data_IF_642205866438
#
_entry.id   IF_642205866438
#
_cell.length_a   1.000
_cell.length_b   1.000
_cell.length_c   1.000
_cell.angle_alpha   90.00
_cell.angle_beta   90.00
_cell.angle_gamma   90.00
#
_symmetry.space_group_name_H-M   'P 1'
#
loop_
_entity.id
_entity.type
_entity.pdbx_description
1 polymer ?
#
# COMPACT_ATOMS: atom_id res chain seq x y z
N UNK A 1 15.66 -2.21 -13.37
CA UNK A 1 14.31 -2.74 -13.03
C UNK A 1 14.10 -2.47 -11.64
N UNK A 2 14.48 -3.01 -11.03
CA UNK A 2 13.77 -3.44 -9.44
C UNK A 2 13.09 -2.41 -8.77
N UNK A 3 13.69 -1.22 -8.47
CA UNK A 3 12.96 0.15 -8.35
C UNK A 3 12.15 0.93 -9.35
N UNK A 4 11.97 0.52 -10.43
CA UNK A 4 10.52 0.96 -11.31
C UNK A 4 9.09 0.19 -10.81
N UNK A 5 9.66 -1.27 -10.49
CA UNK A 5 8.79 -1.81 -9.90
C UNK A 5 7.92 -1.65 -8.57
N UNK A 6 9.00 -1.33 -7.31
CA UNK A 6 8.33 -0.77 -6.59
C UNK A 6 7.76 0.34 -6.33
N UNK A 7 8.19 1.78 -7.36
CA UNK A 7 7.35 2.84 -7.42
C UNK A 7 6.31 2.12 -7.95
N UNK A 8 6.45 1.74 -9.05
CA UNK A 8 4.85 1.89 -9.88
C UNK A 8 3.70 0.68 -8.59
N UNK A 9 4.41 -0.23 -8.29
CA UNK A 9 3.26 -0.96 -7.60
C UNK A 9 2.61 0.19 -6.12
N UNK A 10 3.88 1.06 -5.41
CA UNK A 10 3.17 2.37 -4.43
C UNK A 10 2.35 3.11 -5.36
N UNK A 11 2.59 3.29 -6.43
CA UNK A 11 1.37 3.99 -6.94
C UNK A 11 0.27 3.62 -7.34
N UNK A 12 0.09 2.25 -7.74
CA UNK A 12 -0.77 1.50 -7.22
C UNK A 12 -1.86 1.86 -6.01
N UNK A 13 -1.13 1.72 -5.43
CA UNK A 13 -1.56 1.33 -3.63
C UNK A 13 -2.42 3.11 -3.71
N UNK A 14 -1.38 4.09 -4.29
CA UNK A 14 -1.87 5.20 -3.97
C UNK A 14 -3.58 5.50 -4.32
N UNK A 15 -3.84 4.79 -5.88
CA UNK A 15 -5.16 5.06 -6.57
C UNK A 15 -5.70 4.23 -5.89
N UNK A 16 -5.75 3.28 -5.32
CA UNK A 16 -6.99 2.54 -4.58
C UNK A 16 -7.03 3.13 -3.11
N UNK A 17 -5.92 4.19 -2.52
CA UNK A 17 -6.44 5.04 -1.35
C UNK A 17 -6.62 6.33 -1.90
N UNK A 18 -6.88 6.84 -3.30
CA UNK A 18 -7.65 7.76 -3.82
C UNK A 18 -9.12 7.15 -3.42
N UNK A 19 -9.42 6.21 -4.50
CA UNK A 19 -11.10 5.40 -4.53
C UNK A 19 -11.63 5.31 -3.26
N UNK A 20 -10.76 4.73 -1.88
CA UNK A 20 -11.06 4.81 -0.61
C UNK A 20 -11.56 6.18 -0.26
N UNK A 21 -10.83 7.10 -0.12
CA UNK A 21 -11.34 8.31 -0.15
C UNK A 21 -12.43 8.80 -0.72
N UNK A 22 -12.66 8.66 -1.66
CA UNK A 22 -13.44 8.85 -2.29
C UNK A 22 -15.35 8.31 -2.08
N UNK A 23 -15.27 6.82 -2.00
CA UNK A 23 -16.06 5.89 -1.68
C UNK A 23 -16.70 6.84 0.03
N UNK A 24 -15.38 7.22 1.38
CA UNK A 24 -15.28 7.66 2.47
C UNK A 24 -16.37 9.53 2.16
N UNK A 25 -15.83 9.70 1.06
CA UNK A 25 -17.08 10.91 0.68
C UNK A 25 -18.13 11.12 0.51
N UNK A 26 -18.63 9.91 -0.40
CA UNK A 26 -19.73 9.42 -1.04
C UNK A 26 -20.45 9.10 0.58
N UNK A 27 -20.12 8.94 1.27
CA UNK A 27 -20.92 8.25 2.27
C UNK A 27 -20.96 9.72 3.32
N UNK A 28 -20.56 10.65 3.11
CA UNK A 28 -20.74 11.66 3.54
C UNK A 28 -19.30 11.65 5.16
N UNK A 29 -18.56 10.95 4.95
CA UNK A 29 -17.79 10.66 6.68
C UNK A 29 -17.04 11.48 6.25
N UNK A 30 -16.32 12.17 7.62
CA UNK A 30 -15.22 13.24 8.19
C UNK A 30 -13.60 12.26 7.85
N UNK A 31 -13.83 11.26 7.57
CA UNK A 31 -12.29 10.41 7.07
C UNK A 31 -11.73 10.37 5.78
N UNK A 32 -12.59 10.91 5.04
CA UNK A 32 -11.94 11.16 3.58
C UNK A 32 -10.41 12.01 3.29
N UNK A 33 -10.18 12.63 4.37
CA UNK A 33 -8.76 13.59 4.46
C UNK A 33 -7.66 12.33 4.50
N UNK A 34 -7.68 11.49 5.81
CA UNK A 34 -6.75 10.52 6.17
C UNK A 34 -6.23 9.51 4.80
N UNK A 35 -7.38 8.90 4.01
CA UNK A 35 -7.07 8.22 3.13
C UNK A 35 -6.53 9.61 2.37
N UNK A 36 -6.65 10.73 1.72
CA UNK A 36 -6.16 11.29 0.56
C UNK A 36 -4.88 11.42 0.83
N UNK A 37 -4.30 12.12 2.35
CA UNK A 37 -3.37 11.89 3.14
C UNK A 37 -2.08 11.17 3.01
N UNK A 38 -2.72 9.69 3.11
CA UNK A 38 -1.97 8.37 2.79
C UNK A 38 -1.87 8.27 1.32
N UNK A 39 -3.09 8.60 0.47
CA UNK A 39 -2.45 8.62 -0.94
C UNK A 39 -1.69 8.88 -1.76
N UNK A 40 -1.20 10.36 -0.97
CA UNK A 40 -0.28 11.47 -1.21
C UNK A 40 1.24 11.04 -1.06
N UNK A 41 1.27 10.35 0.24
CA UNK A 41 2.36 10.01 0.92
C UNK A 41 2.66 8.93 -0.47
N UNK A 42 2.32 8.11 -0.08
CA UNK A 42 2.35 6.88 -1.37
C UNK A 42 2.90 7.25 -2.45
N UNK A 43 1.95 7.94 -2.88
CA UNK A 43 2.28 8.22 -4.27
C UNK A 43 3.91 9.29 -4.25
N UNK A 44 3.68 10.46 -3.26
CA UNK A 44 5.53 10.90 -3.34
C UNK A 44 6.61 9.76 -3.32
N UNK A 45 6.42 8.74 -2.24
CA UNK A 45 7.41 8.04 -2.37
C UNK A 45 7.53 7.26 -3.45
N UNK A 46 6.33 6.93 -4.19
CA UNK A 46 6.41 5.58 -5.52
C UNK A 46 7.41 6.77 -6.59
N UNK A 47 6.49 8.11 -6.62
CA UNK A 47 7.18 8.72 -7.69
C UNK A 47 8.49 8.91 -7.38
N UNK A 48 9.56 9.23 -5.84
CA UNK A 48 10.79 9.44 -5.74
C UNK A 48 11.45 8.17 -6.16
N UNK A 49 11.18 6.50 -6.07
CA UNK A 49 11.58 5.65 -6.13
C UNK A 49 11.78 5.34 -8.25
N UNK A 50 10.41 5.75 -8.67
CA UNK A 50 10.52 5.82 -10.04
C UNK A 50 11.85 6.75 -10.67
N UNK A 51 11.86 8.06 -9.93
CA UNK A 51 12.66 8.54 -10.49
C UNK A 51 13.87 8.09 -10.70
N UNK A 52 14.31 8.00 -9.37
CA UNK A 52 15.78 7.68 -9.06
C UNK A 52 15.86 6.14 -9.91
N UNK A 53 14.83 5.45 -9.89
CA UNK A 53 15.27 4.36 -10.65
C UNK A 53 15.61 4.32 -12.63
N UNK A 54 14.32 5.50 -12.90
CA UNK A 54 15.05 6.28 -14.25
C UNK A 54 16.29 6.48 -14.23
N UNK A 55 16.35 7.70 -13.37
CA UNK A 55 17.92 8.08 -13.47
C UNK A 55 19.08 7.12 -13.00
N UNK A 56 19.02 5.71 -12.29
CA UNK A 56 20.00 5.12 -12.55
C UNK A 56 19.86 4.43 -13.94
N UNK A 57 18.72 3.77 -14.49
CA UNK A 57 18.92 3.21 -15.89
C UNK A 57 19.50 4.47 -17.13
N UNK A 58 19.33 5.47 -16.84
CA UNK A 58 20.27 6.35 -17.72
C UNK A 58 21.43 6.07 -17.45
N UNK A 59 22.19 6.20 -16.38
CA UNK A 59 23.73 6.17 -15.83
C UNK A 59 24.18 4.74 -15.91
N UNK A 60 23.53 3.89 -16.33
CA UNK A 60 24.38 2.02 -15.99
C UNK A 60 25.03 2.36 -17.73
N UNK A 61 25.78 1.92 -17.65
CA UNK A 61 27.02 1.35 -18.73
C UNK A 61 26.06 0.07 -19.19
N UNK A 62 25.98 -0.48 -20.92
CA UNK A 62 25.35 -1.49 -21.08
C UNK A 62 25.56 -2.75 -20.97
N UNK A 63 26.56 -2.67 -20.08
CA UNK A 63 27.58 -3.90 -19.94
C UNK A 63 27.02 -4.63 -18.89
N UNK A 64 26.24 -4.42 -17.97
CA UNK A 64 25.54 -5.06 -17.30
C UNK A 64 23.93 -5.77 -17.70
N UNK A 65 24.11 -6.51 -18.41
CA UNK A 65 23.03 -7.67 -18.61
C UNK A 65 22.50 -8.73 -17.14
N UNK A 66 22.31 -7.97 -16.26
CA UNK A 66 22.04 -8.67 -15.04
C UNK A 66 20.44 -9.62 -14.89
N UNK A 67 20.72 -10.17 -15.36
CA UNK A 67 19.40 -11.44 -15.49
C UNK A 67 18.86 -11.27 -14.40
N UNK A 68 17.49 -10.82 -13.94
CA UNK A 68 16.74 -10.79 -12.90
C UNK A 68 16.38 -12.19 -12.20
N UNK A 69 17.70 -12.35 -11.17
CA UNK A 69 17.71 -13.63 -10.69
C UNK A 69 16.22 -13.96 -9.20
N UNK A 70 16.07 -15.49 -9.01
CA UNK A 70 14.88 -15.61 -7.95
C UNK A 70 14.64 -14.55 -6.73
N UNK A 71 15.95 -14.60 -6.20
CA UNK A 71 16.63 -14.10 -4.95
C UNK A 71 16.07 -12.64 -4.96
N UNK A 72 15.91 -11.61 -6.26
CA UNK A 72 15.64 -10.50 -6.62
C UNK A 72 14.16 -10.50 -6.81
N UNK A 73 13.69 -11.22 -7.25
CA UNK A 73 12.15 -11.44 -7.35
C UNK A 73 11.25 -11.12 -5.71
N UNK A 74 11.75 -12.22 -4.97
CA UNK A 74 11.65 -12.71 -3.82
C UNK A 74 12.05 -10.89 -2.88
N UNK A 75 12.68 -10.55 -2.87
CA UNK A 75 13.42 -9.31 -2.32
C UNK A 75 12.16 -8.34 -2.69
N UNK A 76 11.78 -8.16 -3.80
CA UNK A 76 10.87 -7.10 -4.36
C UNK A 76 9.52 -7.51 -3.60
N UNK A 77 8.79 -8.64 -3.31
CA UNK A 77 7.80 -8.66 -3.33
C UNK A 77 7.36 -8.53 -1.98
N UNK A 78 8.92 -9.42 -1.22
CA UNK A 78 8.84 -9.25 0.83
C UNK A 78 8.81 -7.08 0.81
N UNK A 79 9.70 -6.97 0.26
CA UNK A 79 9.67 -5.42 0.64
C UNK A 79 8.21 -4.25 0.01
N UNK A 80 7.67 -4.93 -0.82
CA UNK A 80 6.57 -4.13 -1.19
C UNK A 80 5.44 -4.49 -0.40
N UNK A 81 5.08 -5.60 0.18
CA UNK A 81 4.13 -6.04 1.32
C UNK A 81 4.08 -5.05 2.76
N UNK A 82 5.79 -5.04 2.83
CA UNK A 82 6.39 -4.58 4.12
C UNK A 82 5.64 -3.10 3.74
N UNK A 83 6.03 -2.18 2.84
CA UNK A 83 5.33 -0.32 2.38
C UNK A 83 4.08 -0.86 2.10
N UNK A 84 3.47 -1.57 1.44
CA UNK A 84 2.05 -1.43 1.45
C UNK A 84 1.27 -1.45 2.91
N UNK A 85 1.99 -2.55 3.76
CA UNK A 85 1.35 -2.59 4.94
C UNK A 85 1.84 -1.35 6.34
N UNK A 86 2.94 -0.49 6.21
CA UNK A 86 3.08 0.37 6.26
C UNK A 86 2.71 1.89 6.55
N UNK A 87 2.24 1.82 5.19
CA UNK A 87 1.48 3.12 4.32
C UNK A 87 -0.44 2.89 5.00
N UNK A 88 -0.79 1.43 4.67
CA UNK A 88 -1.97 0.79 5.22
C UNK A 88 -2.36 0.61 6.43
N UNK A 89 -1.43 0.56 7.01
CA UNK A 89 -2.11 0.58 8.37
C UNK A 89 -2.04 1.87 9.16
N UNK A 90 -1.97 3.01 8.28
CA UNK A 90 -2.14 4.23 8.98
C UNK A 90 -3.81 4.75 8.98
N UNK A 91 -4.58 4.65 8.24
CA UNK A 91 -5.95 4.41 8.29
C UNK A 91 -6.51 4.08 9.67
N UNK A 92 -5.67 2.50 10.29
CA UNK A 92 -6.73 1.67 11.27
C UNK A 92 -6.10 2.55 12.38
N UNK A 93 -4.65 2.90 12.54
CA UNK A 93 -4.48 3.90 13.63
C UNK A 93 -5.45 5.26 14.31
N UNK A 94 -5.30 5.85 12.71
CA UNK A 94 -6.06 7.08 13.09
C UNK A 94 -7.53 7.08 13.28
N UNK A 95 -8.36 6.17 12.17
CA UNK A 95 -10.06 6.11 12.40
C UNK A 95 -10.48 4.75 13.53
N UNK A 96 -9.72 3.83 13.53
CA UNK A 96 -9.78 3.29 14.43
C UNK A 96 -9.37 2.89 16.01
N UNK A 97 -8.39 4.11 16.04
CA UNK A 97 -7.78 4.05 17.41
C UNK A 97 -7.08 3.14 17.52
N UNK A 98 -6.62 2.00 16.33
CA UNK A 98 -5.84 0.76 16.81
C UNK A 98 -4.41 0.89 17.08
N UNK A 99 -3.61 -0.11 17.90
CA UNK A 99 -2.34 0.49 18.25
C UNK A 99 -1.46 -0.10 17.33
N UNK A 100 -0.12 0.35 17.05
CA UNK A 100 0.63 0.26 16.03
C UNK A 100 0.64 -1.48 15.64
N UNK A 101 1.11 -2.32 16.82
CA UNK A 101 0.74 -3.71 16.68
C UNK A 101 -0.43 -4.39 15.92
N UNK A 102 -1.53 -4.04 16.41
CA UNK A 102 -2.81 -4.09 15.70
C UNK A 102 -2.84 -3.86 14.24
N UNK A 103 -2.60 -2.51 14.17
CA UNK A 103 -2.96 -1.95 12.79
C UNK A 103 -2.19 -2.54 11.42
N UNK A 104 -0.88 -2.88 11.92
CA UNK A 104 0.25 -3.45 11.08
C UNK A 104 -0.44 -5.00 11.33
N UNK A 105 -0.93 -5.53 11.99
CA UNK A 105 -1.43 -6.84 11.83
C UNK A 105 -2.69 -6.85 10.99
N UNK A 106 -3.75 -6.10 10.90
CA UNK A 106 -4.79 -5.58 9.94
C UNK A 106 -4.17 -5.72 8.51
N UNK A 107 -3.72 -4.58 8.62
CA UNK A 107 -2.70 -3.99 6.98
C UNK A 107 -2.59 -5.17 6.54
N UNK A 108 -1.30 -6.24 7.22
CA UNK A 108 -0.48 -7.15 6.27
C UNK A 108 -1.58 -8.60 6.86
N UNK A 109 -2.41 -8.50 6.68
CA UNK A 109 -3.61 -9.63 7.08
C UNK A 109 -4.42 -9.48 5.74
N UNK A 110 -4.28 -8.19 5.50
CA UNK A 110 -5.22 -7.85 4.05
C UNK A 110 -4.44 -7.99 3.37
N UNK A 111 -2.94 -7.71 3.00
CA UNK A 111 -2.26 -7.86 1.91
C UNK A 111 -2.14 -8.94 1.53
N UNK A 112 -1.38 -9.41 2.71
CA UNK A 112 -1.22 -11.17 2.21
C UNK A 112 -2.43 -12.23 1.89
N UNK A 113 -3.95 -11.43 2.29
CA UNK A 113 -5.29 -12.55 1.73
C UNK A 113 -5.12 -13.25 2.86
N UNK A 114 -4.42 -13.29 3.98
CA UNK A 114 -4.81 -13.84 5.13
C UNK A 114 -6.34 -13.73 6.07
N UNK A 115 -7.00 -12.68 5.69
CA UNK A 115 -8.77 -12.06 6.37
C UNK A 115 -8.31 -12.69 7.50
N UNK A 116 -7.02 -12.79 8.08
CA UNK A 116 -7.23 -12.90 10.22
C UNK A 116 -7.32 -11.66 10.70
N UNK A 117 -8.19 -10.95 11.26
CA UNK A 117 -8.37 -9.99 12.26
C UNK A 117 -8.50 -9.97 13.65
N UNK A 118 -8.34 -8.37 14.39
CA UNK A 118 -7.87 -7.95 15.38
C UNK A 118 -9.49 -7.47 15.98
N UNK A 119 -9.99 -7.38 14.90
CA UNK A 119 -10.89 -5.86 14.91
C UNK A 119 -12.29 -7.06 15.38
N UNK A 120 -12.64 -6.48 16.63
CA UNK A 120 -14.18 -7.24 17.35
C UNK A 120 -15.61 -6.56 16.76
N UNK A 121 -15.51 -5.60 16.07
CA UNK A 121 -16.70 -4.76 15.64
C UNK A 121 -16.11 -4.47 14.06
N UNK A 122 -16.55 -5.29 13.43
CA UNK A 122 -16.10 -4.47 11.77
C UNK A 122 -17.45 -3.91 11.61
N UNK A 123 -18.34 -4.51 11.85
CA UNK A 123 -19.73 -3.56 11.41
C UNK A 123 -19.70 -1.80 12.20
N UNK A 124 -18.98 -1.67 13.32
CA UNK A 124 -18.74 -0.68 13.64
C UNK A 124 -17.92 0.67 13.11
N UNK A 125 -17.03 -0.08 12.20
CA UNK A 125 -15.89 0.97 11.34
C UNK A 125 -16.83 1.61 10.49
N UNK A 126 -16.08 3.18 9.87
CA UNK A 126 -16.58 3.63 8.78
C UNK A 126 -16.52 2.85 7.61
N UNK A 127 -17.69 3.16 6.66
CA UNK A 127 -17.78 2.80 5.38
C UNK A 127 -16.51 2.82 4.66
N UNK A 128 -15.70 3.92 4.72
CA UNK A 128 -14.26 3.94 4.25
C UNK A 128 -13.19 3.17 4.16
N UNK A 129 -13.10 2.60 5.73
CA UNK A 129 -12.21 1.65 6.49
C UNK A 129 -12.29 0.53 6.53
N UNK A 130 -14.00 -0.04 6.19
CA UNK A 130 -14.67 -1.11 5.48
C UNK A 130 -13.74 -1.33 4.35
N UNK A 131 -13.92 -0.31 3.43
CA UNK A 131 -14.04 -0.53 1.99
C UNK A 131 -12.42 -0.93 1.50
N UNK A 132 -11.71 -0.29 2.56
CA UNK A 132 -10.27 -0.27 2.57
C UNK A 132 -10.02 -1.59 3.05
N UNK A 133 -10.21 -2.17 3.85
CA UNK A 133 -10.34 -4.04 4.26
C UNK A 133 -10.24 -4.67 3.01
N UNK A 134 -11.49 -4.58 2.56
CA UNK A 134 -11.72 -4.85 1.03
C UNK A 134 -10.63 -5.30 0.08
N UNK A 135 -10.27 -3.50 -0.43
CA UNK A 135 -9.22 -3.68 -1.61
C UNK A 135 -8.04 -3.87 -1.15
N UNK A 136 -7.42 -4.16 -0.06
CA UNK A 136 -6.32 -4.52 0.47
C UNK A 136 -6.04 -5.90 0.62
N UNK A 137 -7.50 -6.66 0.64
CA UNK A 137 -7.45 -8.37 0.51
C UNK A 137 -7.25 -8.48 -1.18
N UNK A 138 -8.23 -7.77 -2.00
CA UNK A 138 -8.18 -7.89 -3.58
C UNK A 138 -7.09 -7.43 -3.92
N UNK A 139 -6.36 -6.48 -3.87
CA UNK A 139 -4.92 -5.67 -3.91
C UNK A 139 -3.83 -7.29 -3.91
N UNK A 140 -3.79 -7.55 -2.45
CA UNK A 140 -2.69 -8.75 -2.17
C UNK A 140 -2.98 -10.02 -3.01
N UNK A 141 -4.24 -10.08 -3.90
CA UNK A 141 -4.74 -11.63 -4.66
C UNK A 141 -3.88 -10.89 -6.02
N UNK A 142 -3.96 -9.78 -6.54
CA UNK A 142 -3.39 -9.70 -7.99
C UNK A 142 -1.47 -9.48 -8.03
N UNK A 143 -1.07 -9.23 -6.44
CA UNK A 143 0.74 -8.87 -6.61
C UNK A 143 1.29 -10.75 -6.15
#
# INVERSE_FOLDING_TARGET
MKKSIFGTLLQLESVFLLITGAVSLFYKEEDWWVFMSCAALSFVIGGITLSIGKWKARHASEDQGKYFSRADSFMVVTLTWVLFSLIGMIPYMLLAGMSIEDAMFEAMSGFTTTGASVISDVDGLSQGLKFWRCITQWMGGLV
#
